data_IF_685320264069
#
_entry.id   IF_685320264069
#
_cell.length_a   1.000
_cell.length_b   1.000
_cell.length_c   1.000
_cell.angle_alpha   90.00
_cell.angle_beta   90.00
_cell.angle_gamma   90.00
#
_symmetry.space_group_name_H-M   'P 1'
#
loop_
_entity.id
_entity.type
_entity.pdbx_description
1 polymer ?
#
# COMPACT_ATOMS: atom_id res chain seq x y z
N UNK A 1 -51.39 -3.46 -12.43
CA UNK A 1 -50.82 -2.09 -11.71
C UNK A 1 -49.96 -2.63 -10.37
N UNK A 2 -48.55 -3.01 -10.50
CA UNK A 2 -47.42 -3.61 -9.82
C UNK A 2 -47.02 -2.52 -10.29
N UNK A 3 -46.43 -1.64 -8.72
CA UNK A 3 -45.60 -0.71 -8.39
C UNK A 3 -44.34 -1.91 -8.27
N UNK A 4 -43.18 -1.49 -8.74
CA UNK A 4 -41.61 -1.81 -9.15
C UNK A 4 -41.35 -0.67 -8.55
N UNK A 5 -41.07 -0.57 -7.00
CA UNK A 5 -40.11 0.44 -6.27
C UNK A 5 -39.02 -0.34 -6.09
N UNK A 6 -38.50 0.73 -7.49
CA UNK A 6 -36.54 0.70 -7.29
C UNK A 6 -36.33 1.25 -5.75
N UNK A 7 -35.41 0.01 -5.30
CA UNK A 7 -34.74 0.57 -3.87
C UNK A 7 -33.50 1.06 -4.28
N UNK A 8 -33.14 1.76 -4.60
CA UNK A 8 -32.21 3.08 -4.71
C UNK A 8 -31.74 3.59 -3.79
N UNK A 9 -31.08 2.97 -3.02
CA UNK A 9 -30.28 3.50 -1.47
C UNK A 9 -30.00 4.56 -2.36
N UNK A 10 -30.25 5.89 -1.72
CA UNK A 10 -29.86 7.55 -2.47
C UNK A 10 -29.13 8.12 -1.59
N UNK A 11 -27.69 7.67 -1.95
CA UNK A 11 -26.40 7.96 -1.27
C UNK A 11 -26.46 9.79 -1.50
N UNK A 12 -26.40 10.10 -0.27
CA UNK A 12 -26.42 12.00 -0.43
C UNK A 12 -25.33 13.05 -0.61
N UNK A 13 -24.18 12.01 0.03
CA UNK A 13 -22.76 12.25 0.48
C UNK A 13 -21.55 11.43 -0.37
N UNK A 14 -20.75 11.82 -0.61
CA UNK A 14 -19.37 11.11 -0.66
C UNK A 14 -18.39 11.55 0.17
N UNK A 15 -17.65 10.79 0.85
CA UNK A 15 -16.19 11.12 1.21
C UNK A 15 -15.50 10.13 0.86
N UNK A 16 -14.09 10.71 0.37
CA UNK A 16 -12.93 9.73 0.52
C UNK A 16 -11.93 9.48 2.25
N UNK A 17 -11.56 8.02 2.43
CA UNK A 17 -10.88 8.03 3.35
C UNK A 17 -10.01 7.60 3.06
N UNK A 18 -8.87 8.28 3.76
CA UNK A 18 -7.02 7.86 3.66
C UNK A 18 -7.14 6.87 5.03
N UNK A 19 -6.76 5.66 4.48
CA UNK A 19 -6.48 4.29 5.59
C UNK A 19 -4.97 4.23 5.60
N UNK A 20 -4.39 3.92 6.47
CA UNK A 20 -3.40 3.69 7.07
C UNK A 20 -3.24 1.83 7.51
N UNK A 21 -2.40 1.70 6.99
CA UNK A 21 -1.53 0.28 7.93
C UNK A 21 -2.31 -1.34 7.36
N UNK A 22 -2.45 -0.84 5.76
CA UNK A 22 -3.28 -2.13 5.32
C UNK A 22 -2.27 -2.65 4.51
N UNK A 23 -2.07 -3.55 4.38
CA UNK A 23 -0.54 -4.34 4.27
C UNK A 23 -1.11 -5.72 3.15
N UNK A 24 -2.49 -5.59 2.79
CA UNK A 24 -2.72 -6.27 1.55
C UNK A 24 -4.47 -6.44 1.03
N UNK A 25 -4.95 -6.78 -0.01
CA UNK A 25 -5.67 -6.43 -0.17
C UNK A 25 -6.96 -7.23 0.30
N UNK A 26 -6.88 -8.15 1.01
CA UNK A 26 -7.43 -9.43 1.96
C UNK A 26 -7.81 -8.60 3.03
N UNK A 27 -7.33 -6.94 3.61
CA UNK A 27 -7.26 -6.08 4.48
C UNK A 27 -7.94 -5.23 4.19
N UNK A 28 -8.22 -4.72 2.83
CA UNK A 28 -9.19 -3.86 2.06
C UNK A 28 -10.14 -4.57 1.63
N UNK A 29 -10.33 -5.19 1.53
CA UNK A 29 -11.81 -5.98 1.17
C UNK A 29 -12.34 -6.28 2.69
N UNK A 30 -11.70 -6.36 3.83
CA UNK A 30 -12.00 -6.50 5.41
C UNK A 30 -12.81 -5.49 5.34
N UNK A 31 -12.01 -4.16 5.14
CA UNK A 31 -12.52 -2.93 5.64
C UNK A 31 -13.67 -2.38 4.91
N UNK A 32 -13.70 -2.76 3.43
CA UNK A 32 -15.24 -2.52 2.15
C UNK A 32 -16.15 -3.40 2.98
N UNK A 33 -16.10 -4.81 3.09
CA UNK A 33 -17.44 -5.38 3.90
C UNK A 33 -17.68 -4.94 4.97
N UNK A 34 -16.67 -4.50 5.60
CA UNK A 34 -16.98 -4.04 7.60
C UNK A 34 -17.93 -2.76 6.98
N UNK A 35 -17.82 -1.77 5.97
CA UNK A 35 -17.94 -0.28 5.80
C UNK A 35 -19.17 -0.77 4.99
N UNK A 36 -19.52 -1.55 3.97
CA UNK A 36 -20.66 -2.46 3.36
C UNK A 36 -22.17 -2.70 3.90
N UNK A 37 -21.26 -3.00 5.53
CA UNK A 37 -22.74 -3.78 6.02
C UNK A 37 -23.28 -2.33 7.05
N UNK A 38 -22.83 -1.37 7.12
CA UNK A 38 -23.30 -0.56 7.90
C UNK A 38 -24.81 0.29 7.12
N UNK A 39 -25.52 0.15 7.80
CA UNK A 39 -26.99 1.04 6.82
C UNK A 39 -26.34 2.06 5.89
N UNK A 40 -26.97 2.17 4.81
CA UNK A 40 -27.02 3.52 4.09
C UNK A 40 -25.49 3.97 3.20
N UNK A 41 -24.85 3.26 3.43
CA UNK A 41 -23.00 2.83 3.29
C UNK A 41 -22.88 2.07 1.75
N UNK A 42 -22.81 3.04 1.30
CA UNK A 42 -21.98 1.71 0.27
C UNK A 42 -19.94 2.66 -0.16
N UNK A 43 -19.01 1.40 0.00
CA UNK A 43 -18.07 1.55 -0.29
C UNK A 43 -16.96 0.83 -1.14
N UNK A 44 -15.85 1.56 -1.69
CA UNK A 44 -15.00 0.93 -2.50
C UNK A 44 -13.63 0.87 -1.87
N UNK A 45 -12.79 0.06 -1.34
CA UNK A 45 -11.38 0.21 -0.82
C UNK A 45 -10.30 -0.31 -1.94
N UNK A 46 -9.68 0.78 -1.56
CA UNK A 46 -8.28 0.18 -2.86
C UNK A 46 -7.09 0.57 -2.04
N UNK A 47 -6.49 -0.81 -1.71
CA UNK A 47 -5.17 -0.40 -1.14
C UNK A 47 -3.85 -0.60 -2.01
N UNK A 48 -3.79 -0.05 -3.63
CA UNK A 48 -3.07 0.51 -3.91
C UNK A 48 -2.95 1.66 -3.52
N UNK A 49 -4.32 2.29 -3.29
CA UNK A 49 -4.28 3.95 -2.99
C UNK A 49 -4.29 4.70 -1.62
N UNK A 50 -4.35 3.39 -0.59
CA UNK A 50 -4.67 3.80 1.22
C UNK A 50 -6.20 4.36 1.16
N UNK A 51 -6.43 4.28 -0.38
CA UNK A 51 -8.10 4.57 -0.21
C UNK A 51 -9.39 4.64 -0.14
N UNK A 52 -10.30 5.09 0.58
CA UNK A 52 -11.49 4.37 0.74
C UNK A 52 -12.72 5.24 -0.10
N UNK A 53 -13.80 5.05 -0.91
CA UNK A 53 -14.66 6.42 -1.58
C UNK A 53 -15.76 5.43 -0.39
N UNK A 54 -16.70 6.55 -0.15
CA UNK A 54 -17.60 6.05 0.65
C UNK A 54 -18.68 6.63 0.57
N UNK A 55 -19.79 6.20 -0.39
CA UNK A 55 -20.97 7.37 -0.76
C UNK A 55 -21.71 6.66 0.50
N UNK A 56 -22.57 7.76 1.66
CA UNK A 56 -23.28 7.41 2.76
C UNK A 56 -24.45 8.14 2.70
N UNK A 57 -25.42 8.04 3.48
CA UNK A 57 -26.73 8.75 3.66
C UNK A 57 -26.30 9.84 4.56
N UNK A 58 -27.44 10.27 4.42
CA UNK A 58 -27.50 11.90 5.29
C UNK A 58 -27.15 11.78 6.80
N UNK A 59 -27.87 10.82 7.11
CA UNK A 59 -28.01 10.47 8.47
C UNK A 59 -26.39 9.59 9.15
N UNK A 60 -25.69 9.09 8.56
CA UNK A 60 -24.38 8.69 8.93
C UNK A 60 -23.41 9.71 9.09
N UNK A 61 -22.89 9.67 10.44
CA UNK A 61 -21.90 10.74 10.64
C UNK A 61 -20.49 9.68 10.17
N UNK A 62 -19.49 10.85 9.55
CA UNK A 62 -18.11 10.52 8.67
C UNK A 62 -17.06 9.80 10.15
N UNK A 63 -17.39 10.77 11.15
CA UNK A 63 -16.66 10.09 12.62
C UNK A 63 -16.83 8.65 12.31
N UNK A 64 -18.42 8.10 12.48
CA UNK A 64 -18.73 6.41 12.57
C UNK A 64 -17.86 5.12 11.58
N UNK A 65 -17.50 6.18 10.09
CA UNK A 65 -16.91 5.99 9.27
C UNK A 65 -15.33 4.92 10.06
N UNK A 66 -14.94 6.05 10.01
CA UNK A 66 -13.75 6.26 10.64
C UNK A 66 -13.38 5.57 11.85
N UNK A 67 -14.93 5.56 12.82
CA UNK A 67 -14.75 4.37 14.36
C UNK A 67 -14.41 3.29 13.34
N UNK A 68 -15.45 2.68 12.11
CA UNK A 68 -15.65 1.56 11.81
C UNK A 68 -14.44 0.79 11.18
N UNK A 69 -13.40 1.88 10.48
CA UNK A 69 -12.29 1.59 10.13
C UNK A 69 -11.16 0.89 11.20
N UNK A 70 -11.05 1.90 12.23
CA UNK A 70 -10.27 1.67 13.36
C UNK A 70 -11.01 0.37 14.34
N UNK A 71 -11.76 0.25 14.30
CA UNK A 71 -12.48 -1.17 14.34
C UNK A 71 -11.73 -2.67 13.85
N UNK A 72 -11.42 -2.37 13.07
CA UNK A 72 -10.75 -3.73 12.32
C UNK A 72 -9.42 -3.20 12.01
N UNK A 73 -8.84 -2.61 12.87
CA UNK A 73 -7.33 -2.70 13.49
C UNK A 73 -6.47 -1.42 12.55
N UNK A 74 -7.24 -0.87 11.48
CA UNK A 74 -6.53 -0.11 10.89
C UNK A 74 -6.67 1.43 11.15
N UNK A 75 -5.81 2.29 10.86
CA UNK A 75 -5.90 4.26 11.02
C UNK A 75 -7.13 4.56 10.18
N UNK A 76 -7.66 4.91 9.78
CA UNK A 76 -8.23 5.84 9.02
C UNK A 76 -8.97 7.78 9.48
N UNK A 77 -8.43 8.44 8.01
CA UNK A 77 -8.84 10.09 8.52
C UNK A 77 -9.14 10.65 7.65
N UNK A 78 -10.19 11.44 7.91
CA UNK A 78 -10.48 11.69 6.75
C UNK A 78 -9.82 13.18 6.04
N UNK A 79 -10.07 12.86 4.99
CA UNK A 79 -9.05 13.94 4.38
C UNK A 79 -9.40 15.45 4.84
N UNK A 80 -7.80 15.83 4.62
CA UNK A 80 -8.16 17.27 5.30
C UNK A 80 -8.56 18.06 4.15
N UNK A 81 -9.71 19.19 4.31
CA UNK A 81 -9.88 19.93 3.66
C UNK A 81 -8.41 20.93 3.07
N UNK A 82 -8.31 21.33 1.57
CA UNK A 82 -7.04 21.33 0.89
C UNK A 82 -6.95 22.47 1.70
N UNK A 83 -5.70 22.45 2.47
CA UNK A 83 -5.06 23.49 2.84
C UNK A 83 -4.86 24.91 2.17
N UNK A 84 -5.35 26.16 2.79
CA UNK A 84 -5.53 27.08 1.78
C UNK A 84 -3.99 28.13 2.16
N UNK A 85 -3.16 27.22 2.91
CA UNK A 85 -1.75 27.55 2.80
C UNK A 85 -0.64 25.91 2.49
N UNK A 86 -0.29 26.17 1.38
CA UNK A 86 1.16 25.62 1.60
C UNK A 86 2.29 25.34 0.21
N UNK A 87 2.99 25.93 -0.36
CA UNK A 87 3.73 26.15 -1.49
C UNK A 87 3.92 24.23 -1.77
N UNK A 88 3.32 23.40 -2.75
CA UNK A 88 3.57 22.18 -3.18
C UNK A 88 3.64 20.95 -2.19
N UNK A 89 3.01 20.70 -1.13
CA UNK A 89 3.20 20.22 0.05
C UNK A 89 2.65 18.86 0.36
N UNK A 90 1.71 19.06 -0.35
CA UNK A 90 0.77 17.32 -0.16
C UNK A 90 0.97 16.45 -0.83
N UNK A 91 1.35 16.74 -2.14
CA UNK A 91 1.74 15.73 -2.60
C UNK A 91 3.09 15.48 -2.46
N UNK A 92 3.89 16.56 -1.74
CA UNK A 92 5.59 15.73 -1.69
C UNK A 92 5.12 15.15 -0.18
N UNK A 93 4.50 14.85 1.03
CA UNK A 93 4.38 14.56 1.40
C UNK A 93 3.66 12.89 1.95
N UNK A 94 2.93 12.88 0.91
CA UNK A 94 2.65 11.88 0.65
C UNK A 94 3.50 10.93 -0.12
N UNK A 95 4.14 11.46 -1.09
CA UNK A 95 5.16 10.44 -1.71
C UNK A 95 6.12 10.37 -0.74
N UNK A 96 6.48 11.13 -0.23
CA UNK A 96 7.74 11.20 1.02
C UNK A 96 7.53 9.98 1.81
N UNK A 97 6.34 9.84 1.90
CA UNK A 97 5.87 8.23 3.17
C UNK A 97 5.80 7.25 2.33
N UNK A 98 5.78 7.28 1.20
CA UNK A 98 5.70 6.30 0.20
C UNK A 98 6.81 6.01 -0.43
N UNK A 99 8.41 6.58 -0.12
CA UNK A 99 9.92 6.55 -0.62
C UNK A 99 10.49 6.32 1.06
N UNK A 100 9.61 6.46 2.14
CA UNK A 100 9.74 6.25 3.31
C UNK A 100 9.59 4.44 3.57
N UNK A 101 8.40 4.17 3.51
CA UNK A 101 7.68 2.75 2.98
C UNK A 101 8.72 1.92 2.18
N UNK A 102 8.92 2.61 1.28
CA UNK A 102 9.78 1.28 0.18
C UNK A 102 11.15 1.73 1.05
N UNK A 103 12.24 2.38 1.27
CA UNK A 103 13.37 3.01 2.04
C UNK A 103 12.98 1.92 3.27
N UNK A 104 11.92 1.91 4.04
CA UNK A 104 11.65 0.67 5.01
C UNK A 104 12.12 -0.75 4.96
N UNK A 105 11.33 -0.98 3.83
CA UNK A 105 11.38 -2.31 3.55
C UNK A 105 12.66 -2.99 2.59
N UNK A 106 13.47 -1.88 1.92
CA UNK A 106 14.72 -2.03 1.36
C UNK A 106 15.41 -2.10 2.78
N UNK A 107 15.46 -1.57 3.26
CA UNK A 107 16.74 -2.05 4.94
C UNK A 107 16.40 -3.22 5.67
N UNK A 108 15.21 -3.46 5.62
CA UNK A 108 14.54 -5.16 6.10
C UNK A 108 15.01 -5.91 5.32
N UNK A 109 15.09 -5.91 3.83
CA UNK A 109 15.92 -6.45 2.92
C UNK A 109 17.12 -7.02 2.98
N UNK A 110 17.90 -5.92 2.89
CA UNK A 110 19.11 -5.97 3.31
C UNK A 110 19.44 -6.62 4.31
N UNK A 111 19.50 -6.07 5.83
CA UNK A 111 19.45 -6.32 6.78
C UNK A 111 19.12 -8.04 6.93
N UNK A 112 17.79 -8.98 6.70
CA UNK A 112 16.70 -10.11 6.77
C UNK A 112 18.63 -10.75 5.95
N UNK A 113 18.77 -10.50 4.70
CA UNK A 113 19.36 -10.96 3.68
C UNK A 113 20.96 -11.24 4.12
N UNK A 114 21.25 -10.70 4.23
CA UNK A 114 22.82 -10.09 5.25
C UNK A 114 22.93 -11.69 6.55
N UNK A 115 21.95 -11.52 7.20
CA UNK A 115 21.52 -12.25 8.41
C UNK A 115 21.52 -14.18 8.14
N UNK A 116 20.16 -13.86 7.35
CA UNK A 116 19.95 -15.16 6.37
C UNK A 116 20.81 -16.12 5.75
N UNK A 117 21.66 -15.36 4.97
CA UNK A 117 22.26 -16.00 3.67
C UNK A 117 23.20 -17.09 4.81
N UNK A 118 24.20 -16.50 5.87
CA UNK A 118 24.89 -17.31 6.37
C UNK A 118 24.09 -18.30 7.20
N UNK A 119 22.99 -18.02 7.57
CA UNK A 119 22.14 -19.68 8.31
C UNK A 119 21.99 -20.16 7.99
N UNK A 120 21.86 -20.27 6.12
CA UNK A 120 21.49 -20.97 5.18
C UNK A 120 22.74 -21.55 4.57
N UNK A 121 23.82 -21.42 4.61
CA UNK A 121 24.89 -21.92 4.07
C UNK A 121 25.66 -22.82 5.38
N UNK A 122 25.04 -22.58 6.24
CA UNK A 122 25.82 -22.98 7.61
C UNK A 122 24.69 -24.56 8.00
N UNK A 123 23.35 -24.38 7.67
CA UNK A 123 22.41 -25.42 7.34
C UNK A 123 22.54 -26.30 5.90
N UNK A 124 22.64 -25.59 5.14
CA UNK A 124 23.11 -26.59 3.86
C UNK A 124 24.73 -27.11 3.66
N UNK A 125 25.49 -26.60 4.11
CA UNK A 125 26.91 -26.91 3.85
C UNK A 125 27.69 -27.07 5.57
N UNK A 126 27.02 -29.06 5.13
CA UNK A 126 27.93 -29.80 6.47
C UNK A 126 29.66 -29.35 7.22
N UNK A 127 30.16 -28.94 6.31
CA UNK A 127 31.58 -28.78 6.00
C UNK A 127 31.36 -27.19 7.11
N UNK A 128 30.77 -25.99 6.63
CA UNK A 128 30.85 -25.08 7.05
C UNK A 128 30.01 -25.25 8.91
N UNK A 129 29.36 -26.48 9.19
CA UNK A 129 29.31 -26.40 10.73
C UNK A 129 29.95 -27.34 11.62
N UNK A 130 31.06 -25.84 12.07
CA UNK A 130 31.94 -25.64 13.27
C UNK A 130 31.13 -26.14 14.46
N UNK A 131 32.55 -26.14 15.11
CA UNK A 131 31.33 -26.62 16.71
C UNK A 131 30.29 -25.38 17.44
N UNK A 132 29.38 -25.46 17.90
CA UNK A 132 28.23 -24.76 18.30
C UNK A 132 28.08 -23.34 17.24
N UNK A 133 27.62 -23.97 16.17
CA UNK A 133 27.32 -23.62 14.65
C UNK A 133 26.16 -22.86 14.91
N UNK A 134 25.20 -24.08 15.54
CA UNK A 134 23.76 -23.89 16.26
C UNK A 134 23.46 -22.51 16.91
N UNK A 135 24.23 -22.31 17.86
CA UNK A 135 23.92 -21.00 18.41
C UNK A 135 24.51 -19.81 17.81
N UNK A 136 25.13 -19.95 16.66
CA UNK A 136 25.37 -18.83 15.98
C UNK A 136 24.00 -18.38 15.08
N UNK A 137 23.20 -19.39 13.98
CA UNK A 137 22.52 -19.91 13.73
C UNK A 137 21.21 -19.06 13.97
N UNK A 138 21.35 -19.38 15.38
CA UNK A 138 20.37 -18.90 16.37
C UNK A 138 20.17 -17.76 16.13
N UNK A 139 21.12 -17.00 16.64
CA UNK A 139 21.98 -15.43 17.31
C UNK A 139 21.44 -14.44 15.21
N UNK A 140 21.64 -15.23 14.67
CA UNK A 140 21.67 -14.58 13.50
C UNK A 140 20.14 -14.74 12.77
N UNK A 141 19.41 -15.48 13.14
CA UNK A 141 18.18 -15.95 12.64
C UNK A 141 16.83 -15.03 13.40
N UNK A 142 17.11 -15.07 14.86
CA UNK A 142 16.38 -14.26 16.38
C UNK A 142 16.11 -13.14 15.45
N UNK A 143 17.08 -12.10 15.38
CA UNK A 143 16.54 -10.63 14.45
C UNK A 143 16.01 -10.62 12.89
N UNK A 144 16.19 -11.33 12.41
CA UNK A 144 15.48 -11.61 10.99
C UNK A 144 13.80 -12.03 11.60
N UNK A 145 13.47 -12.91 12.61
CA UNK A 145 12.73 -13.23 13.30
C UNK A 145 11.48 -12.23 13.77
N UNK A 146 12.31 -11.90 14.77
CA UNK A 146 11.60 -11.32 16.08
C UNK A 146 11.57 -9.51 15.03
N UNK A 147 12.48 -9.20 14.66
CA UNK A 147 12.53 -7.69 13.86
C UNK A 147 12.55 -7.69 12.81
N UNK A 148 12.81 -8.72 11.62
CA UNK A 148 12.42 -8.71 9.82
C UNK A 148 10.51 -9.12 10.29
N UNK A 149 10.22 -10.26 10.71
CA UNK A 149 8.82 -10.61 10.69
C UNK A 149 8.12 -9.50 11.28
N UNK A 150 8.15 -8.78 12.44
CA UNK A 150 7.30 -8.04 13.15
C UNK A 150 6.57 -7.30 12.39
N UNK A 151 6.39 -6.76 11.65
CA UNK A 151 4.98 -6.43 10.54
C UNK A 151 4.11 -7.28 10.53
N UNK A 152 4.51 -8.90 10.54
CA UNK A 152 3.29 -9.89 9.74
C UNK A 152 3.13 -10.25 11.39
N UNK A 153 4.02 -10.25 12.10
CA UNK A 153 3.50 -10.53 13.54
C UNK A 153 2.09 -9.80 14.21
N UNK A 154 2.06 -8.66 13.95
CA UNK A 154 1.61 -7.22 14.61
C UNK A 154 0.00 -7.48 13.68
N UNK A 155 0.10 -8.05 12.28
CA UNK A 155 -0.51 -8.20 11.52
C UNK A 155 -1.63 -9.17 12.25
N UNK A 156 -0.89 -10.26 12.01
CA UNK A 156 -1.35 -11.84 12.45
C UNK A 156 -2.08 -11.58 14.04
N UNK A 157 -1.33 -10.67 14.20
CA UNK A 157 -2.40 -10.77 15.84
C UNK A 157 -3.97 -9.85 15.99
N UNK A 158 -3.39 -8.68 15.13
CA UNK A 158 -4.76 -7.75 15.28
C UNK A 158 -5.26 -8.76 14.29
N UNK A 159 -5.44 -9.26 13.01
CA UNK A 159 -6.61 -10.30 12.73
C UNK A 159 -6.92 -11.75 13.54
N UNK A 160 -6.13 -12.24 14.48
CA UNK A 160 -6.57 -13.03 15.38
C UNK A 160 -7.80 -12.38 15.90
N UNK A 161 -7.31 -11.65 16.87
CA UNK A 161 -8.16 -10.21 17.43
C UNK A 161 -9.97 -10.34 16.84
N UNK A 162 -9.73 -9.96 15.83
CA UNK A 162 -10.67 -10.34 15.30
C UNK A 162 -11.66 -10.85 14.13
N UNK A 163 -11.21 -12.49 14.36
CA UNK A 163 -11.29 -13.28 13.45
C UNK A 163 -11.23 -13.79 12.34
N UNK A 164 -9.97 -12.87 12.01
CA UNK A 164 -10.02 -13.32 10.62
C UNK A 164 -8.41 -13.78 10.44
N UNK A 165 -8.11 -14.63 9.21
CA UNK A 165 -7.42 -15.37 8.54
C UNK A 165 -6.33 -14.80 7.66
N UNK A 166 -5.39 -13.84 7.54
CA UNK A 166 -4.70 -13.58 6.08
C UNK A 166 -3.39 -14.27 5.61
N UNK A 167 -2.90 -14.50 4.78
CA UNK A 167 -1.24 -14.93 4.25
C UNK A 167 -0.34 -14.02 5.29
N UNK A 168 -0.42 -12.75 5.83
CA UNK A 168 0.46 -12.53 7.27
C UNK A 168 0.17 -13.15 8.35
N UNK A 169 -0.94 -13.97 8.54
CA UNK A 169 -1.25 -15.16 9.83
C UNK A 169 -0.75 -16.21 9.31
N UNK A 170 -0.65 -16.75 8.43
CA UNK A 170 0.18 -18.05 8.10
C UNK A 170 1.48 -18.02 7.69
N UNK A 171 1.82 -16.93 7.26
CA UNK A 171 3.50 -16.34 7.83
C UNK A 171 4.03 -16.92 9.17
N UNK A 172 3.23 -15.65 10.18
CA UNK A 172 3.51 -15.52 11.71
C UNK A 172 3.63 -16.55 12.16
N UNK A 173 2.50 -17.52 11.67
CA UNK A 173 2.36 -19.02 12.27
C UNK A 173 3.20 -20.30 11.94
N UNK A 174 3.75 -20.10 10.73
CA UNK A 174 4.83 -20.71 10.22
C UNK A 174 6.21 -20.72 10.60
N UNK A 175 6.55 -18.84 10.76
CA UNK A 175 7.64 -18.35 10.95
C UNK A 175 8.18 -18.97 12.79
N UNK A 176 7.09 -18.31 13.20
CA UNK A 176 7.04 -18.77 14.66
C UNK A 176 6.99 -20.27 15.49
N UNK A 177 6.22 -20.99 14.68
CA UNK A 177 6.13 -22.30 14.66
C UNK A 177 7.79 -23.42 14.21
N UNK A 178 8.53 -22.50 13.38
CA UNK A 178 9.81 -23.07 13.04
C UNK A 178 10.58 -22.46 13.79
N UNK A 179 10.38 -21.14 14.12
CA UNK A 179 11.31 -20.80 15.44
C UNK A 179 11.42 -21.40 16.96
N UNK A 180 10.17 -21.36 17.14
CA UNK A 180 10.00 -22.08 18.55
C UNK A 180 10.61 -22.84 18.84
N UNK A 181 10.30 -24.15 17.58
CA UNK A 181 10.64 -25.61 17.78
C UNK A 181 12.31 -25.51 17.61
N UNK A 182 12.82 -24.78 17.09
CA UNK A 182 14.24 -24.85 16.84
C UNK A 182 14.68 -24.33 18.14
N UNK A 183 14.28 -23.42 19.02
CA UNK A 183 14.28 -22.71 20.45
C UNK A 183 14.23 -24.10 21.34
N UNK A 184 13.13 -24.72 21.15
CA UNK A 184 12.73 -25.90 22.31
C UNK A 184 13.97 -27.06 21.76
N UNK A 185 14.35 -27.38 20.49
CA UNK A 185 15.11 -28.16 20.15
C UNK A 185 16.78 -27.98 20.63
N UNK A 186 17.38 -26.62 20.39
CA UNK A 186 18.23 -26.68 21.27
C UNK A 186 18.62 -26.41 23.02
N UNK A 187 17.75 -26.15 23.25
CA UNK A 187 17.62 -26.01 24.37
C UNK A 187 17.23 -27.28 25.60
N UNK A 188 16.22 -28.40 24.95
CA UNK A 188 15.88 -29.67 25.43
C UNK A 188 16.20 -30.52 24.45
N UNK A 189 17.45 -30.57 23.97
CA UNK A 189 17.30 -32.15 23.12
C UNK A 189 18.84 -32.14 23.06
N UNK A 190 19.59 -32.90 22.33
CA UNK A 190 20.66 -33.14 21.62
C UNK A 190 20.85 -31.82 20.58
N UNK A 191 20.68 -31.80 19.88
CA UNK A 191 20.32 -30.59 19.52
C UNK A 191 21.21 -29.02 19.25
N UNK A 192 21.15 -28.80 21.09
CA UNK A 192 22.05 -28.03 21.57
C UNK A 192 23.61 -28.28 22.13
N UNK A 193 23.89 -29.29 21.79
CA UNK A 193 25.50 -29.99 22.38
C UNK A 193 26.60 -30.07 21.34
N UNK A 194 27.42 -29.68 22.11
CA UNK A 194 28.88 -29.23 21.25
C UNK A 194 29.25 -30.49 20.19
N UNK A 195 29.35 -30.04 18.82
CA UNK A 195 29.73 -31.06 17.74
C UNK A 195 28.28 -31.25 17.18
N UNK A 196 27.05 -30.89 17.41
CA UNK A 196 26.30 -31.58 16.21
C UNK A 196 25.99 -31.36 14.92
N UNK A 197 26.04 -31.83 14.07
CA UNK A 197 25.90 -31.44 12.61
C UNK A 197 24.60 -31.76 11.87
N UNK A 198 24.27 -31.78 11.53
CA UNK A 198 22.92 -31.83 10.73
C UNK A 198 23.46 -32.27 9.11
N UNK A 199 23.22 -33.52 8.86
CA UNK A 199 23.81 -34.09 7.77
C UNK A 199 22.72 -33.98 7.04
N UNK A 200 22.89 -33.52 4.85
CA UNK A 200 21.84 -33.09 4.38
C UNK A 200 21.56 -34.54 3.50
N UNK A 201 20.69 -35.44 3.38
CA UNK A 201 20.41 -36.51 3.05
C UNK A 201 19.12 -36.03 2.16
N UNK A 202 19.25 -36.29 1.34
CA UNK A 202 18.16 -36.32 -0.25
C UNK A 202 17.19 -37.46 0.03
N UNK A 203 17.33 -38.25 0.70
CA UNK A 203 16.07 -39.38 0.69
C UNK A 203 15.98 -39.50 2.31
N UNK A 204 15.03 -39.50 3.18
CA UNK A 204 14.09 -39.09 4.08
C UNK A 204 14.97 -40.90 4.39
N UNK A 205 15.35 -41.30 5.08
CA UNK A 205 15.98 -42.79 5.75
C UNK A 205 15.35 -42.90 7.21
N UNK A 206 15.00 -44.09 7.12
CA UNK A 206 13.64 -44.64 8.19
C UNK A 206 14.29 -44.50 9.69
N UNK A 207 15.55 -43.74 9.96
CA UNK A 207 16.81 -44.22 10.93
C UNK A 207 16.81 -42.77 11.91
N UNK A 208 15.89 -41.84 10.88
CA UNK A 208 16.27 -40.43 11.62
C UNK A 208 15.25 -39.65 12.60
N UNK A 209 13.92 -40.47 13.23
CA UNK A 209 12.96 -40.61 13.82
C UNK A 209 13.49 -39.70 15.22
N UNK A 210 14.50 -40.19 15.75
CA UNK A 210 14.80 -39.39 17.16
C UNK A 210 16.07 -37.99 16.83
N UNK A 211 16.66 -37.64 16.22
CA UNK A 211 17.37 -36.73 15.49
C UNK A 211 16.17 -34.96 15.53
N UNK A 212 16.70 -34.43 16.48
CA UNK A 212 15.57 -32.99 16.62
C UNK A 212 16.14 -32.20 15.43
N UNK A 213 16.03 -31.96 14.05
CA UNK A 213 15.95 -30.81 13.28
C UNK A 213 15.59 -29.80 13.73
N UNK A 214 16.87 -28.77 13.03
CA UNK A 214 16.32 -27.26 13.48
C UNK A 214 15.89 -26.69 12.16
N UNK A 215 14.93 -25.78 12.26
CA UNK A 215 14.12 -25.16 11.34
C UNK A 215 15.08 -23.66 11.33
N UNK A 216 15.77 -23.10 11.79
CA UNK A 216 16.02 -21.44 11.62
C UNK A 216 16.48 -21.02 10.39
N UNK A 217 16.61 -21.86 9.12
CA UNK A 217 16.96 -21.45 8.21
C UNK A 217 15.68 -21.41 7.33
N UNK A 218 14.70 -22.16 7.85
CA UNK A 218 13.25 -22.43 7.20
C UNK A 218 12.67 -21.11 7.58
N UNK A 219 12.85 -20.81 9.15
CA UNK A 219 12.29 -19.60 9.44
C UNK A 219 13.12 -18.08 9.25
N UNK A 220 14.33 -18.24 9.19
CA UNK A 220 14.84 -16.79 8.45
C UNK A 220 14.92 -16.98 6.71
N UNK A 221 14.64 -17.79 5.84
CA UNK A 221 14.52 -18.09 4.03
C UNK A 221 13.01 -17.45 4.38
N UNK A 222 12.29 -17.88 4.86
CA UNK A 222 10.93 -17.44 4.70
C UNK A 222 10.62 -16.10 5.06
N UNK A 223 10.88 -15.77 6.04
CA UNK A 223 10.58 -14.11 6.33
C UNK A 223 11.57 -13.60 5.64
N UNK A 224 12.77 -13.76 4.86
CA UNK A 224 13.55 -12.92 3.83
C UNK A 224 12.86 -12.85 2.34
N UNK A 225 12.43 -14.04 2.01
CA UNK A 225 11.54 -13.79 0.48
C UNK A 225 10.34 -13.72 0.52
N UNK A 226 9.96 -13.39 1.74
CA UNK A 226 8.35 -12.37 1.96
C UNK A 226 8.75 -10.87 2.25
N UNK A 227 9.60 -10.50 3.04
CA UNK A 227 10.37 -8.97 2.80
C UNK A 227 10.46 -8.77 1.44
N UNK A 228 10.95 -9.59 0.55
CA UNK A 228 11.85 -9.61 -0.91
C UNK A 228 10.49 -9.20 -1.42
N UNK A 229 9.31 -9.89 -1.49
CA UNK A 229 7.80 -9.81 -2.42
C UNK A 229 7.33 -8.50 -1.73
N UNK A 230 7.53 -8.45 -0.39
CA UNK A 230 6.91 -6.85 -0.05
C UNK A 230 7.43 -5.37 -1.11
N UNK A 231 9.10 -5.33 -0.34
CA UNK A 231 9.97 -4.75 -1.42
C UNK A 231 9.33 -4.37 -2.48
N UNK A 232 9.33 -5.75 -3.52
CA UNK A 232 9.16 -5.40 -4.78
C UNK A 232 7.34 -5.16 -5.09
N UNK A 233 6.77 -5.14 -4.21
CA UNK A 233 5.42 -4.78 -4.01
C UNK A 233 5.02 -3.14 -4.22
N UNK A 234 5.95 -2.87 -3.01
CA UNK A 234 6.15 -0.93 -2.88
C UNK A 234 6.73 -0.38 -3.57
N UNK A 235 7.93 -0.85 -4.51
CA UNK A 235 8.22 -0.55 -5.56
C UNK A 235 7.38 -0.37 -6.79
N UNK A 236 6.75 -1.21 -7.28
CA UNK A 236 5.65 -1.72 -8.17
C UNK A 236 4.72 -0.22 -8.05
N UNK A 237 4.14 -0.12 -6.93
CA UNK A 237 3.13 0.86 -6.63
C UNK A 237 3.73 2.01 -6.34
N UNK A 238 5.30 2.72 -6.13
CA UNK A 238 5.79 3.60 -6.60
C UNK A 238 5.81 3.64 -7.87
N UNK A 239 6.25 3.13 -8.61
CA UNK A 239 6.07 3.22 -10.50
C UNK A 239 5.04 3.75 -10.86
N UNK A 240 3.82 2.94 -10.87
CA UNK A 240 2.28 3.15 -11.13
C UNK A 240 1.63 4.96 -11.13
N UNK A 241 2.30 5.08 -9.57
CA UNK A 241 2.24 6.12 -9.35
C UNK A 241 3.26 7.71 -10.24
N UNK A 242 4.12 7.28 -10.46
CA UNK A 242 5.21 8.54 -11.43
C UNK A 242 4.20 9.29 -12.72
N UNK A 243 3.80 8.12 -13.61
CA UNK A 243 3.51 8.77 -14.47
C UNK A 243 2.21 9.97 -14.23
N UNK A 244 0.54 9.29 -13.42
CA UNK A 244 -0.30 10.48 -13.18
C UNK A 244 0.36 12.28 -12.31
N UNK A 245 1.99 11.66 -12.03
CA UNK A 245 2.32 12.89 -10.90
C UNK A 245 2.90 13.83 -12.35
N UNK A 246 3.64 12.90 -13.65
CA UNK A 246 4.53 14.23 -14.25
C UNK A 246 3.31 14.91 -14.92
N UNK A 247 2.14 14.50 -14.97
CA UNK A 247 0.87 15.48 -15.62
C UNK A 247 0.36 16.51 -14.57
N UNK A 248 0.56 16.55 -13.41
CA UNK A 248 0.05 17.23 -12.15
C UNK A 248 1.31 18.05 -12.19
N UNK A 249 2.55 18.05 -12.55
CA UNK A 249 3.89 18.83 -12.10
C UNK A 249 3.41 20.06 -13.75
N UNK A 250 2.73 19.78 -14.49
CA UNK A 250 2.50 20.16 -15.63
C UNK A 250 1.73 21.81 -15.25
N UNK A 251 1.66 22.05 -14.22
CA UNK A 251 0.74 23.81 -13.38
C UNK A 251 1.94 24.46 -13.14
N UNK A 252 1.38 25.82 -13.56
CA UNK A 252 1.67 26.35 -13.21
C UNK A 252 2.51 26.99 -11.36
N UNK A 253 3.32 27.21 -10.92
CA UNK A 253 3.02 27.30 -9.39
C UNK A 253 3.19 28.46 -9.11
N UNK A 254 3.49 29.75 -9.68
CA UNK A 254 3.39 31.36 -9.30
C UNK A 254 2.29 31.86 -9.97
N UNK A 255 1.71 32.99 -9.91
CA UNK A 255 0.66 33.80 -10.93
C UNK A 255 1.09 35.17 -10.68
N UNK A 256 1.15 35.64 -11.57
CA UNK A 256 1.05 37.81 -11.35
C UNK A 256 -0.19 37.64 -11.95
N UNK A 257 -1.11 38.15 -10.02
CA UNK A 257 -2.66 39.14 -10.15
C UNK A 257 -2.39 40.19 -10.34
N UNK A 258 -3.41 40.65 -11.23
CA UNK A 258 -3.53 42.26 -11.17
C UNK A 258 -4.60 43.13 -10.42
N UNK A 259 -4.21 43.90 -9.17
CA UNK A 259 -4.82 44.66 -8.20
C UNK A 259 -4.72 45.54 -8.60
N UNK A 260 -5.84 46.14 -8.21
CA UNK A 260 -6.35 47.62 -8.43
C UNK A 260 -5.74 48.45 -7.41
N UNK A 261 -4.88 49.43 -7.68
CA UNK A 261 -4.31 50.48 -6.49
C UNK A 261 -4.50 52.07 -6.80
N UNK A 262 -4.66 52.88 -5.75
CA UNK A 262 -4.85 54.19 -6.52
C UNK A 262 -4.02 55.19 -7.69
N UNK A 263 -3.21 54.44 -7.92
CA UNK A 263 -1.93 54.74 -8.78
C UNK A 263 -1.83 54.09 -9.99
N UNK A 264 -2.88 53.13 -10.41
CA UNK A 264 -3.20 52.32 -11.55
C UNK A 264 -3.18 50.73 -11.03
N UNK A 265 -3.28 49.81 -12.24
CA UNK A 265 -2.89 48.75 -11.87
C UNK A 265 -1.83 47.68 -11.48
N UNK A 266 -1.61 47.16 -10.20
CA UNK A 266 0.09 46.85 -9.75
C UNK A 266 -0.15 45.28 -9.98
N UNK A 267 0.94 44.70 -10.84
CA UNK A 267 1.43 43.09 -10.63
C UNK A 267 1.44 42.72 -9.35
N UNK A 268 1.13 41.25 -8.56
CA UNK A 268 1.80 41.10 -7.49
C UNK A 268 1.85 39.23 -8.03
N UNK A 269 3.07 39.19 -7.68
CA UNK A 269 3.22 37.79 -7.50
C UNK A 269 2.74 37.14 -6.56
N UNK A 270 2.37 35.63 -6.88
CA UNK A 270 1.86 35.11 -5.34
C UNK A 270 1.48 33.52 -6.04
N UNK A 271 1.93 32.66 -5.33
CA UNK A 271 1.62 31.39 -4.88
C UNK A 271 -0.25 31.04 -6.17
N UNK A 272 0.05 30.23 -6.97
CA UNK A 272 -1.02 29.81 -7.54
C UNK A 272 -2.37 29.40 -6.77
N UNK A 273 -2.21 28.67 -5.68
CA UNK A 273 -2.96 27.94 -4.52
C UNK A 273 -3.89 29.44 -3.39
N UNK A 274 -3.13 30.62 -3.94
CA UNK A 274 -4.04 31.55 -3.13
C UNK A 274 -4.98 32.26 -4.48
N UNK A 275 -4.60 32.01 -5.48
CA UNK A 275 -5.71 32.27 -6.68
C UNK A 275 -7.30 32.10 -6.30
N UNK A 276 -8.08 33.28 -6.18
CA UNK A 276 -9.65 33.22 -6.04
C UNK A 276 -10.31 32.83 -7.49
N UNK A 277 -11.52 32.71 -7.46
CA UNK A 277 -12.49 32.80 -8.56
C UNK A 277 -12.35 34.63 -8.91
N UNK A 278 -12.42 35.02 -9.99
CA UNK A 278 -12.58 36.53 -10.05
C UNK A 278 -11.33 37.03 -10.54
N UNK A 279 -10.46 36.69 -9.55
CA UNK A 279 -9.15 37.34 -10.11
C UNK A 279 -8.78 37.33 -11.09
N UNK A 280 -8.14 38.79 -11.62
CA UNK A 280 -7.76 39.18 -12.69
C UNK A 280 -6.10 38.82 -12.94
N UNK A 281 -5.65 37.94 -13.56
CA UNK A 281 -3.94 37.71 -13.58
C UNK A 281 -3.31 37.60 -15.20
N UNK A 282 -1.94 38.27 -15.16
CA UNK A 282 -1.03 38.02 -16.63
C UNK A 282 -0.29 37.12 -16.83
N UNK A 283 -0.73 36.88 -18.31
CA UNK A 283 0.18 35.58 -18.76
C UNK A 283 0.99 36.03 -19.67
N UNK A 284 2.39 35.94 -19.74
CA UNK A 284 3.03 36.19 -20.88
C UNK A 284 3.57 35.57 -21.87
N UNK A 285 4.12 35.79 -22.99
CA UNK A 285 4.84 34.94 -23.75
C UNK A 285 5.77 34.31 -23.08
N UNK A 286 5.64 32.77 -23.48
CA UNK A 286 6.17 31.59 -22.73
C UNK A 286 5.50 31.29 -21.50
N UNK A 287 5.06 31.85 -21.05
CA UNK A 287 4.44 31.30 -19.31
C UNK A 287 3.25 30.29 -19.44
N UNK A 288 3.16 30.03 -18.76
CA UNK A 288 2.27 28.85 -18.44
C UNK A 288 0.88 29.55 -17.74
N UNK A 289 -0.28 29.26 -18.47
CA UNK A 289 -1.98 29.57 -17.86
C UNK A 289 -1.85 29.12 -16.90
N UNK A 290 -2.16 30.15 -15.49
CA UNK A 290 -1.89 29.63 -14.10
C UNK A 290 -3.23 28.32 -13.94
N UNK A 291 -4.12 29.14 -14.48
CA UNK A 291 -5.67 28.62 -14.21
C UNK A 291 -6.68 28.32 -15.31
N UNK A 292 -7.93 28.09 -15.01
CA UNK A 292 -8.73 27.90 -16.08
C UNK A 292 -9.26 29.37 -16.22
N UNK A 293 -9.72 29.94 -17.24
CA UNK A 293 -10.47 31.30 -17.27
C UNK A 293 -11.04 31.59 -18.59
N UNK A 294 -11.31 33.42 -18.81
CA UNK A 294 -11.90 33.61 -19.76
C UNK A 294 -10.98 34.79 -19.86
N UNK A 295 -10.42 35.20 -21.10
CA UNK A 295 -9.45 36.59 -21.61
C UNK A 295 -10.05 37.74 -21.40
N UNK A 296 -9.69 38.81 -20.60
CA UNK A 296 -10.32 39.97 -20.86
C UNK A 296 -9.76 40.70 -21.45
N UNK A 297 -8.65 41.07 -21.61
CA UNK A 297 -7.91 41.74 -22.62
C UNK A 297 -6.27 41.03 -23.16
N UNK A 298 -6.25 41.46 -24.82
CA UNK A 298 -5.29 40.78 -25.12
C UNK A 298 -5.53 39.84 -26.44
N UNK A 299 -4.72 39.58 -27.42
CA UNK A 299 -4.79 38.49 -28.36
C UNK A 299 -3.29 38.13 -28.27
N UNK A 300 -3.19 36.20 -28.52
CA UNK A 300 -2.31 35.76 -28.83
C UNK A 300 -2.79 34.58 -29.31
N UNK A 301 -1.71 33.32 -29.60
CA UNK A 301 -2.00 31.83 -30.04
C UNK A 301 -1.52 30.99 -28.44
N UNK A 302 -2.30 30.35 -27.79
CA UNK A 302 -2.24 28.90 -27.26
C UNK A 302 -2.12 28.04 -27.22
N UNK A 303 -0.76 27.04 -27.04
CA UNK A 303 -0.43 25.99 -27.14
C UNK A 303 -0.73 25.14 -25.98
N UNK A 304 -1.93 24.42 -26.61
CA UNK A 304 -2.96 23.39 -25.95
C UNK A 304 -2.16 21.79 -26.12
N UNK A 305 -1.26 21.53 -27.40
CA UNK A 305 -0.82 20.45 -27.26
C UNK A 305 -0.91 19.34 -26.56
N UNK A 306 -0.06 19.97 -25.48
CA UNK A 306 0.15 18.79 -23.88
C UNK A 306 -1.60 18.45 -23.41
N UNK A 307 -2.82 19.10 -24.04
CA UNK A 307 -3.64 18.55 -23.18
C UNK A 307 -4.78 18.00 -24.51
N UNK A 308 -4.72 18.34 -25.86
CA UNK A 308 -5.58 18.12 -26.23
C UNK A 308 -5.22 17.31 -27.73
N UNK A 309 -3.17 17.44 -27.57
CA UNK A 309 -2.71 16.45 -28.46
C UNK A 309 -2.30 17.27 -30.04
N UNK A 310 -3.04 18.53 -29.85
CA UNK A 310 -3.02 19.46 -31.45
C UNK A 310 -1.80 19.99 -31.32
N UNK A 311 -0.41 20.05 -32.22
CA UNK A 311 0.64 20.80 -32.46
C UNK A 311 0.39 22.03 -33.00
N UNK A 312 -0.76 22.47 -32.91
CA UNK A 312 -0.87 23.74 -33.37
C UNK A 312 -1.63 24.69 -32.69
N UNK A 313 -0.76 26.13 -32.15
CA UNK A 313 -1.43 27.04 -31.64
C UNK A 313 -2.40 27.17 -31.91
N UNK A 314 -3.38 27.50 -31.00
CA UNK A 314 -4.83 28.06 -31.37
C UNK A 314 -4.97 29.25 -30.77
N UNK A 315 -5.23 30.92 -31.83
CA UNK A 315 -5.59 31.80 -31.78
C UNK A 315 -6.44 32.20 -30.85
N UNK A 316 -6.66 33.33 -29.82
CA UNK A 316 -7.05 33.75 -28.87
C UNK A 316 -7.22 35.10 -28.93
N UNK A 317 -8.67 35.62 -28.67
CA UNK A 317 -8.94 37.11 -28.56
C UNK A 317 -9.60 36.89 -26.78
N UNK A 318 -9.92 38.74 -26.79
CA UNK A 318 -10.94 39.05 -25.20
C UNK A 318 -12.16 38.21 -26.08
N UNK A 319 -12.50 37.35 -24.54
CA UNK A 319 -13.73 36.86 -24.34
C UNK A 319 -13.49 34.95 -24.54
N UNK A 320 -12.81 34.55 -25.17
CA UNK A 320 -12.46 33.06 -25.00
C UNK A 320 -11.80 33.31 -23.72
N UNK A 321 -12.23 31.47 -24.00
CA UNK A 321 -11.56 30.35 -22.93
C UNK A 321 -10.47 30.08 -22.73
N UNK A 322 -9.91 30.05 -22.06
CA UNK A 322 -8.35 29.44 -21.50
C UNK A 322 -8.42 28.45 -20.82
N UNK A 323 -7.39 27.30 -21.18
CA UNK A 323 -7.28 26.13 -19.74
C UNK A 323 -6.14 26.74 -18.95
N UNK A 324 -5.78 25.77 -17.74
CA UNK A 324 -4.59 25.91 -16.95
C UNK A 324 -3.85 25.01 -18.09
N UNK A 325 -2.48 25.19 -17.71
CA UNK A 325 -0.82 24.42 -17.65
C UNK A 325 -0.97 24.60 -19.10
N UNK A 326 -2.09 25.16 -20.42
CA UNK A 326 -1.51 25.49 -21.78
C UNK A 326 -0.38 26.82 -21.58
N UNK A 327 0.56 26.73 -22.95
CA UNK A 327 1.53 27.98 -22.98
C UNK A 327 0.76 28.96 -23.52
N UNK A 328 1.38 29.77 -22.89
CA UNK A 328 0.74 31.09 -24.22
C UNK A 328 2.28 31.67 -25.19
N UNK A 329 1.85 31.30 -26.55
CA UNK A 329 3.19 31.62 -27.08
C UNK A 329 3.32 32.74 -27.82
N UNK A 330 2.11 34.00 -27.93
CA UNK A 330 2.42 35.18 -28.51
C UNK A 330 2.45 36.01 -27.78
N UNK A 331 1.40 37.02 -27.48
CA UNK A 331 1.01 38.45 -26.91
C UNK A 331 0.78 38.12 -25.45
N UNK A 332 1.23 39.04 -24.66
CA UNK A 332 0.58 39.32 -23.18
C UNK A 332 -0.85 39.52 -22.90
N UNK A 333 -1.58 38.25 -22.18
CA UNK A 333 -3.14 38.10 -22.22
C UNK A 333 -3.75 38.34 -20.48
N UNK A 334 -4.18 38.81 -20.64
CA UNK A 334 -4.82 39.23 -19.20
C UNK A 334 -6.38 38.26 -19.08
N UNK A 335 -6.11 37.47 -17.92
CA UNK A 335 -7.12 36.73 -17.66
C UNK A 335 -8.08 36.58 -16.35
N UNK A 336 -8.88 36.00 -16.61
CA UNK A 336 -9.45 36.10 -15.32
C UNK A 336 -10.38 34.57 -14.94
N UNK A 337 -10.34 34.71 -13.54
CA UNK A 337 -9.68 32.84 -12.74
C UNK A 337 -11.43 32.88 -13.17
N UNK A 338 -11.84 31.45 -13.58
CA UNK A 338 -12.90 31.02 -13.84
C UNK A 338 -13.18 29.87 -12.73
N UNK A 339 -12.54 28.86 -13.07
CA UNK A 339 -12.11 27.34 -11.85
C UNK A 339 -10.77 27.38 -11.20
N UNK A 340 -10.35 27.48 -9.97
CA UNK A 340 -9.17 27.30 -9.69
C UNK A 340 -9.40 25.69 -8.82
N UNK A 341 -7.53 25.27 -8.16
CA UNK A 341 -7.35 23.87 -7.62
C UNK A 341 -8.11 23.13 -8.19
N UNK A 342 -8.59 22.45 -7.60
CA UNK A 342 -9.28 21.34 -7.75
C UNK A 342 -10.34 20.99 -8.98
N UNK A 343 -10.82 22.26 -9.38
CA UNK A 343 -12.15 22.35 -10.27
C UNK A 343 -11.47 22.96 -11.77
N UNK A 344 -10.08 22.90 -12.10
CA UNK A 344 -9.48 23.16 -13.08
C UNK A 344 -10.08 21.85 -14.02
N UNK A 345 -10.05 22.07 -15.37
CA UNK A 345 -9.89 21.26 -16.22
C UNK A 345 -8.90 19.86 -15.92
N UNK A 346 -7.84 20.32 -15.91
CA UNK A 346 -6.77 19.71 -15.92
C UNK A 346 -6.44 18.92 -14.18
N UNK A 347 -7.14 18.87 -13.30
CA UNK A 347 -7.47 18.40 -12.14
C UNK A 347 -8.67 17.66 -12.13
N UNK A 348 -9.65 18.13 -13.29
CA UNK A 348 -10.46 17.08 -13.64
C UNK A 348 -9.75 15.51 -14.43
N UNK A 349 -9.39 15.79 -15.43
CA UNK A 349 -8.89 14.97 -16.23
C UNK A 349 -7.93 13.61 -15.02
N UNK A 350 -6.97 14.68 -14.05
CA UNK A 350 -6.22 14.06 -13.40
C UNK A 350 -7.32 12.83 -12.81
N UNK A 351 -8.24 13.35 -11.77
CA UNK A 351 -9.09 12.75 -11.16
C UNK A 351 -9.56 11.67 -11.90
N UNK A 352 -10.17 11.86 -12.81
CA UNK A 352 -10.55 10.90 -14.22
C UNK A 352 -9.65 9.88 -14.53
N UNK A 353 -8.19 9.80 -14.70
CA UNK A 353 -7.35 9.27 -14.58
C UNK A 353 -7.00 8.53 -13.51
N UNK A 354 -7.07 9.22 -12.76
CA UNK A 354 -6.86 8.42 -11.30
C UNK A 354 -7.81 7.26 -10.60
N UNK A 355 -9.14 7.40 -10.75
CA UNK A 355 -10.06 7.18 -10.87
C UNK A 355 -10.17 5.80 -11.86
N UNK A 356 -9.83 6.35 -12.97
CA UNK A 356 -9.92 4.85 -14.17
C UNK A 356 -8.60 3.47 -13.86
N UNK A 357 -7.66 4.29 -13.38
CA UNK A 357 -6.41 3.54 -12.70
C UNK A 357 -6.68 3.00 -11.48
N UNK A 358 -7.06 3.53 -10.35
CA UNK A 358 -8.11 2.68 -8.76
C UNK A 358 -9.42 1.75 -9.43
N UNK A 359 -9.27 0.82 -10.68
CA UNK A 359 -10.01 0.12 -10.60
C UNK A 359 -9.10 -1.16 -10.33
N UNK A 360 -9.85 -1.84 -9.53
CA UNK A 360 -9.37 -3.33 -9.24
C UNK A 360 -9.10 -3.89 -10.26
N UNK A 361 -7.46 -4.46 -10.10
CA UNK A 361 -7.32 -5.60 -11.15
C UNK A 361 -8.16 -7.20 -10.69
N UNK A 362 -8.89 -7.62 -11.69
CA UNK A 362 -9.72 -8.69 -11.30
C UNK A 362 -8.82 -10.38 -10.77
N UNK A 363 -7.51 -10.34 -10.86
CA UNK A 363 -6.29 -11.35 -10.84
C UNK A 363 -6.04 -10.91 -9.36
N UNK A 364 -6.00 -9.80 -8.65
CA UNK A 364 -5.48 -9.56 -7.19
C UNK A 364 -7.71 -9.78 -6.48
N UNK A 365 -8.77 -9.95 -6.62
CA UNK A 365 -9.74 -10.94 -6.29
C UNK A 365 -9.29 -11.69 -6.16
N UNK A 366 -8.92 -12.46 -7.14
CA UNK A 366 -8.74 -14.01 -7.13
C UNK A 366 -7.69 -14.16 -6.09
N UNK A 367 -6.63 -13.82 -5.82
CA UNK A 367 -5.77 -14.25 -4.70
C UNK A 367 -5.82 -14.32 -3.69
N UNK A 368 -6.37 -13.09 -2.81
CA UNK A 368 -7.15 -12.73 -1.93
C UNK A 368 -8.44 -13.61 -1.11
N UNK A 369 -9.23 -14.32 -2.65
CA UNK A 369 -9.85 -15.27 -2.50
C UNK A 369 -10.06 -16.67 -2.06
N UNK A 370 -8.69 -16.90 -2.60
CA UNK A 370 -7.78 -18.12 -2.28
C UNK A 370 -7.47 -18.48 -1.36
N UNK A 371 -6.60 -16.80 -0.46
CA UNK A 371 -5.86 -17.59 1.11
C UNK A 371 -6.63 -17.27 2.00
N UNK A 372 -8.01 -16.44 1.82
CA UNK A 372 -9.34 -16.53 2.57
C UNK A 372 -9.56 -17.93 2.90
N UNK A 373 -9.42 -19.08 2.29
CA UNK A 373 -10.16 -20.21 2.38
C UNK A 373 -8.98 -21.00 2.32
N UNK A 374 -7.92 -20.77 1.62
CA UNK A 374 -6.42 -21.83 1.93
C UNK A 374 -6.41 -21.75 3.28
N UNK A 375 -5.66 -20.66 4.26
CA UNK A 375 -5.35 -20.68 5.40
C UNK A 375 -5.95 -21.28 6.50
N UNK A 376 -7.25 -21.29 6.25
CA UNK A 376 -8.19 -21.83 8.27
C UNK A 376 -7.86 -23.58 7.53
N UNK A 377 -7.72 -23.98 5.90
CA UNK A 377 -7.48 -25.48 5.62
C UNK A 377 -6.57 -26.05 5.78
N UNK A 378 -5.37 -25.29 5.87
CA UNK A 378 -4.10 -25.53 6.12
C UNK A 378 -4.14 -25.84 7.78
N UNK A 379 -4.58 -24.55 7.93
CA UNK A 379 -4.33 -24.82 9.87
C UNK A 379 -5.15 -26.16 10.24
N UNK A 380 -6.80 -26.09 9.85
CA UNK A 380 -7.38 -27.64 10.22
C UNK A 380 -6.56 -28.87 9.81
N UNK A 381 -5.56 -28.60 8.61
CA UNK A 381 -4.96 -30.06 8.29
C UNK A 381 -4.08 -30.31 9.08
N UNK A 382 -3.31 -28.96 9.27
CA UNK A 382 -2.06 -29.18 10.31
C UNK A 382 -2.69 -29.99 11.91
N UNK A 383 -3.38 -29.05 12.57
CA UNK A 383 -4.01 -30.06 13.66
C UNK A 383 -4.83 -30.75 13.44
N UNK A 384 -4.95 -31.43 12.45
CA UNK A 384 -5.90 -33.28 11.77
C UNK A 384 -4.49 -33.83 12.03
N UNK A 385 -3.49 -33.84 11.63
CA UNK A 385 -2.21 -34.03 11.20
C UNK A 385 -1.48 -34.22 12.71
N UNK A 386 -1.69 -33.34 13.68
CA UNK A 386 -1.25 -33.14 15.11
C UNK A 386 -2.22 -34.67 15.52
N UNK A 387 -2.97 -34.60 15.74
CA UNK A 387 -3.77 -35.61 16.25
C UNK A 387 -4.20 -36.26 15.64
N UNK A 388 -4.07 -36.73 14.36
CA UNK A 388 -3.59 -38.47 14.01
C UNK A 388 -2.42 -39.38 14.32
N UNK A 389 -1.50 -38.68 15.06
CA UNK A 389 -0.12 -38.77 15.36
C UNK A 389 -0.15 -39.03 16.95
N UNK A 390 -0.77 -37.94 17.70
CA UNK A 390 -0.97 -38.16 18.93
C UNK A 390 -1.59 -39.80 19.16
N UNK A 391 -3.01 -40.02 18.35
CA UNK A 391 -3.89 -40.84 18.39
C UNK A 391 -2.94 -41.91 18.21
N UNK A 392 -2.54 -42.21 16.61
CA UNK A 392 -1.61 -43.07 16.55
C UNK A 392 -0.30 -44.20 17.57
N UNK A 393 -0.31 -43.13 18.67
CA UNK A 393 0.63 -43.54 19.51
C UNK A 393 2.41 -43.28 18.79
N UNK A 394 2.70 -42.32 18.26
CA UNK A 394 3.44 -41.78 18.14
C UNK A 394 3.76 -40.48 19.28
N UNK A 395 5.28 -40.37 19.39
CA UNK A 395 6.26 -39.46 20.12
C UNK A 395 4.97 -37.79 19.95
N UNK A 396 5.27 -36.93 21.05
CA UNK A 396 4.17 -35.77 20.87
C UNK A 396 5.21 -35.01 19.93
N UNK A 397 6.66 -35.47 20.21
CA UNK A 397 8.00 -34.58 19.18
C UNK A 397 7.57 -35.05 17.65
N UNK A 398 7.43 -36.32 17.20
CA UNK A 398 7.00 -36.71 16.04
C UNK A 398 5.57 -35.75 15.48
N UNK A 399 4.86 -36.10 16.46
CA UNK A 399 3.44 -35.65 15.78
C UNK A 399 3.33 -34.22 15.57
N UNK A 400 4.13 -33.08 16.19
CA UNK A 400 4.63 -31.56 16.54
C UNK A 400 4.94 -31.50 15.20
N UNK A 401 6.47 -31.97 15.07
CA UNK A 401 7.51 -32.17 13.54
C UNK A 401 6.30 -32.58 12.42
N UNK A 402 5.97 -33.08 12.57
CA UNK A 402 4.67 -33.53 11.23
C UNK A 402 3.60 -32.12 11.15
N UNK A 403 3.11 -31.68 12.00
CA UNK A 403 1.64 -30.86 12.19
C UNK A 403 2.72 -29.59 11.20
N UNK A 404 3.48 -29.00 11.93
CA UNK A 404 4.54 -27.76 11.81
C UNK A 404 5.61 -28.19 10.20
N UNK A 405 5.25 -28.75 9.89
CA UNK A 405 6.23 -29.47 8.66
C UNK A 405 5.01 -28.97 7.46
N UNK A 406 3.38 -29.22 7.91
CA UNK A 406 2.34 -28.90 7.06
C UNK A 406 2.10 -27.10 6.91
N UNK A 407 2.37 -27.13 8.37
CA UNK A 407 2.42 -25.03 8.23
C UNK A 407 3.46 -24.88 7.53
N UNK A 408 4.80 -25.36 7.42
CA UNK A 408 5.94 -24.71 7.19
C UNK A 408 6.04 -24.85 5.16
N UNK A 409 5.27 -26.05 4.80
CA UNK A 409 5.16 -26.33 3.61
C UNK A 409 4.19 -25.46 2.38
N UNK A 410 3.10 -25.22 3.28
CA UNK A 410 2.09 -24.85 2.87
C UNK A 410 2.23 -22.81 3.03
N UNK A 411 3.00 -22.37 3.36
CA UNK A 411 3.83 -21.15 3.05
C UNK A 411 3.58 -20.53 1.59
N UNK A 412 3.12 -19.91 1.11
CA UNK A 412 3.11 -19.30 -0.70
C UNK A 412 3.97 -18.63 -0.22
N UNK A 413 5.42 -19.09 -0.59
CA UNK A 413 6.35 -17.95 -0.97
C UNK A 413 6.77 -17.17 -2.05
N UNK A 414 5.95 -17.92 -3.30
CA UNK A 414 6.21 -17.34 -4.53
C UNK A 414 5.17 -16.69 -5.12
#
# INVERSE_FOLDING_TARGET
MTTHVDDTKQHDRDVELVIGGMTCASCAARVEKKLNKMPGVTATVNYATEKAKVSFAADVDPADLVATVEATGYTATLPAPPPTDTTSAPVDAAQRAKDEEAAAWRQRLVVSTVLTVPVLLMSMVPALQFDNWQWLSLTLASPVVVWGALPFHRAAWANLRHGAATMDTLISVGVGAAYLWSLWALFFTDAGMTGMRMPFDLFPGRSGAEEAHLYLEVAAAVTTFIIAGRYFEATAKRTSGAALRALLDMGAKDVAVLRDSPQGPVEIRMPVSQLAVGDRFVVRPGEKVATDGTIISGTSAIDAAMLTGEPVPVEVAAGDSVVGATVNAGGRLVVQATRVGSDTQLAQMARLVEDAQNGKADVQRLADRVSAVFVPIVIGLSLATLAAWLLTGHSATAAFTAAVAVLIIACPCA
#
